data_IF_776677925441
#
_entry.id   IF_776677925441
#
_cell.length_a   1.000
_cell.length_b   1.000
_cell.length_c   1.000
_cell.angle_alpha   90.00
_cell.angle_beta   90.00
_cell.angle_gamma   90.00
#
_symmetry.space_group_name_H-M   'P 1'
#
loop_
_entity.id
_entity.type
_entity.pdbx_description
1 polymer ?
#
# COMPACT_ATOMS: atom_id res chain seq x y z
N UNK A 1 9.81 25.07 -7.53
CA UNK A 1 10.02 24.06 -8.56
C UNK A 1 9.14 22.79 -8.81
N UNK A 2 7.95 23.51 -8.83
CA UNK A 2 6.30 22.71 -9.42
C UNK A 2 6.46 23.00 -11.26
N UNK A 3 6.24 22.20 -11.82
CA UNK A 3 6.26 22.83 -13.33
C UNK A 3 4.28 22.55 -13.53
N UNK A 4 3.63 23.01 -14.13
CA UNK A 4 2.55 22.59 -14.61
C UNK A 4 2.31 21.53 -15.54
N UNK A 5 1.72 20.53 -14.95
CA UNK A 5 1.54 19.32 -15.97
C UNK A 5 0.04 19.17 -16.84
N UNK A 6 0.43 19.45 -17.92
CA UNK A 6 -0.23 19.27 -19.23
C UNK A 6 -0.51 18.12 -19.59
N UNK A 7 -1.51 17.30 -20.34
CA UNK A 7 -1.39 15.74 -20.77
C UNK A 7 -1.21 15.45 -21.91
N UNK A 8 0.26 15.45 -22.15
CA UNK A 8 0.88 14.82 -23.34
C UNK A 8 0.39 13.61 -23.58
N UNK A 9 0.34 13.30 -24.70
CA UNK A 9 -0.24 11.73 -25.31
C UNK A 9 0.99 11.08 -26.39
N UNK A 10 1.84 10.22 -25.20
CA UNK A 10 2.50 9.47 -25.86
C UNK A 10 1.44 8.40 -26.25
N UNK A 11 1.72 8.10 -27.86
CA UNK A 11 1.26 6.87 -28.52
C UNK A 11 1.91 6.04 -28.43
N UNK A 12 1.45 5.02 -28.26
CA UNK A 12 1.62 3.15 -28.31
C UNK A 12 1.61 2.62 -29.36
N UNK A 13 2.80 2.43 -29.75
CA UNK A 13 2.58 1.80 -31.05
C UNK A 13 2.09 0.01 -30.80
N UNK A 14 1.23 -0.54 -31.76
CA UNK A 14 0.77 -1.95 -31.53
C UNK A 14 2.14 -2.77 -32.24
N UNK A 15 2.36 -4.12 -31.85
CA UNK A 15 3.36 -5.03 -32.54
C UNK A 15 1.98 -6.11 -33.43
N UNK A 16 2.58 -6.96 -34.36
CA UNK A 16 1.76 -8.11 -34.82
C UNK A 16 2.21 -8.81 -34.35
N UNK A 17 1.53 -9.80 -34.50
CA UNK A 17 0.63 -10.75 -35.12
C UNK A 17 1.98 -12.34 -35.69
N UNK A 18 2.43 -13.26 -34.90
CA UNK A 18 2.38 -14.03 -35.35
C UNK A 18 1.74 -15.34 -33.97
N UNK A 19 0.67 -15.91 -35.19
CA UNK A 19 -0.25 -16.63 -34.11
C UNK A 19 -0.49 -17.93 -34.71
N UNK A 20 0.38 -19.10 -33.53
CA UNK A 20 -0.20 -20.75 -33.85
C UNK A 20 -0.69 -21.40 -32.49
N UNK A 21 -1.18 -22.69 -33.05
CA UNK A 21 -2.18 -22.82 -31.90
C UNK A 21 -1.69 -24.53 -32.28
N UNK A 22 -2.34 -25.34 -31.20
CA UNK A 22 -2.02 -26.70 -31.21
C UNK A 22 -0.87 -27.26 -30.77
N UNK A 23 -0.80 -28.44 -30.17
CA UNK A 23 -1.29 -29.72 -30.18
C UNK A 23 -1.41 -29.81 -28.13
N UNK A 24 -2.44 -31.10 -27.88
CA UNK A 24 -2.43 -31.30 -26.78
C UNK A 24 -0.95 -32.36 -25.87
N UNK A 25 -0.34 -32.75 -25.27
CA UNK A 25 0.44 -33.45 -24.50
C UNK A 25 0.74 -33.75 -23.01
N UNK A 26 -0.48 -33.71 -22.01
CA UNK A 26 0.08 -33.92 -21.03
C UNK A 26 1.32 -33.47 -20.53
N UNK A 27 1.51 -32.32 -20.06
CA UNK A 27 2.83 -32.09 -18.94
C UNK A 27 2.99 -32.75 -17.76
N UNK A 28 3.99 -33.90 -17.76
CA UNK A 28 4.04 -34.02 -16.48
C UNK A 28 5.37 -33.69 -15.65
N UNK A 29 4.52 -32.08 -14.80
CA UNK A 29 5.45 -31.39 -14.01
C UNK A 29 6.20 -32.08 -12.48
N UNK A 30 7.67 -31.56 -12.46
CA UNK A 30 8.49 -32.42 -11.66
C UNK A 30 9.73 -31.20 -11.05
N UNK A 31 8.99 -31.05 -9.36
CA UNK A 31 9.51 -30.21 -8.46
C UNK A 31 10.56 -31.28 -7.40
N UNK A 32 11.19 -30.64 -7.17
CA UNK A 32 12.70 -31.41 -5.88
C UNK A 32 12.20 -31.30 -4.69
N UNK A 33 12.55 -31.77 -3.39
CA UNK A 33 12.56 -31.88 -2.17
C UNK A 33 13.13 -33.61 -1.76
N UNK A 34 13.91 -33.13 -0.99
CA UNK A 34 14.06 -32.37 0.06
C UNK A 34 15.94 -31.39 -0.84
N UNK A 35 16.11 -32.10 -1.79
CA UNK A 35 16.82 -32.28 -2.91
C UNK A 35 16.39 -33.22 -4.30
N UNK A 36 14.87 -33.30 -4.05
CA UNK A 36 15.02 -34.82 -5.43
C UNK A 36 13.34 -34.59 -5.85
N UNK A 37 13.02 -35.57 -6.82
CA UNK A 37 12.31 -35.43 -7.78
C UNK A 37 10.66 -36.48 -7.46
N UNK A 38 9.87 -36.16 -8.07
CA UNK A 38 8.29 -35.40 -7.83
C UNK A 38 7.07 -36.07 -6.82
N UNK A 39 6.44 -36.25 -6.82
CA UNK A 39 5.08 -36.30 -8.36
C UNK A 39 3.94 -36.28 -8.09
N UNK A 40 3.29 -34.84 -8.75
CA UNK A 40 1.75 -35.09 -8.78
C UNK A 40 1.22 -36.33 -9.58
N UNK A 41 -0.19 -36.77 -8.89
CA UNK A 41 -0.83 -38.21 -9.42
C UNK A 41 -2.32 -37.59 -9.39
N UNK A 42 -2.50 -37.48 -10.52
CA UNK A 42 -4.75 -36.95 -10.37
C UNK A 42 -5.22 -38.42 -10.48
N UNK A 43 -6.28 -38.49 -9.59
CA UNK A 43 -7.17 -39.84 -9.42
C UNK A 43 -8.02 -39.55 -8.01
N UNK A 44 -9.44 -39.53 -9.08
CA UNK A 44 -10.39 -40.16 -7.99
C UNK A 44 -10.95 -39.18 -6.51
N UNK A 45 -11.12 -38.61 -6.37
CA UNK A 45 -13.04 -38.23 -5.90
C UNK A 45 -12.63 -38.94 -4.02
N UNK A 46 -11.62 -38.05 -3.66
CA UNK A 46 -12.03 -37.33 -2.10
C UNK A 46 -11.63 -36.11 -0.95
N UNK A 47 -12.06 -35.27 -0.77
CA UNK A 47 -12.32 -33.67 -0.05
C UNK A 47 -11.97 -34.36 1.14
N UNK A 48 -10.75 -34.80 1.50
CA UNK A 48 -10.56 -35.72 3.04
C UNK A 48 -9.16 -34.47 3.74
N UNK A 49 -10.01 -33.92 4.29
CA UNK A 49 -8.78 -33.67 5.99
C UNK A 49 -7.42 -32.40 5.43
N UNK A 50 -7.73 -31.39 5.96
CA UNK A 50 -6.23 -30.31 6.33
C UNK A 50 -4.92 -30.88 5.45
N UNK A 51 -4.61 -30.10 4.27
CA UNK A 51 -3.31 -29.50 3.87
C UNK A 51 -3.13 -28.48 4.56
N UNK A 52 -1.69 -28.45 5.70
CA UNK A 52 -1.65 -27.75 6.24
C UNK A 52 -0.13 -27.09 5.85
N UNK A 53 -1.11 -26.12 4.85
CA UNK A 53 0.36 -25.13 4.59
C UNK A 53 0.80 -23.97 5.74
N UNK A 54 2.26 -24.35 6.23
CA UNK A 54 2.58 -23.42 7.21
C UNK A 54 3.23 -22.01 6.67
N UNK A 55 2.44 -21.52 7.19
CA UNK A 55 2.32 -20.50 7.46
C UNK A 55 3.56 -19.87 7.61
N UNK A 56 4.55 -19.25 6.61
CA UNK A 56 6.58 -19.08 6.62
C UNK A 56 6.30 -18.33 7.61
N UNK A 57 6.59 -19.14 9.12
CA UNK A 57 6.83 -17.52 9.67
C UNK A 57 8.19 -17.04 9.53
N UNK A 58 7.62 -15.51 9.59
CA UNK A 58 8.84 -14.73 9.16
C UNK A 58 9.62 -14.34 9.93
N UNK A 59 10.41 -15.16 10.65
CA UNK A 59 11.64 -15.28 11.63
C UNK A 59 12.54 -13.95 11.68
N UNK A 60 12.23 -13.08 10.79
CA UNK A 60 13.10 -11.82 10.71
C UNK A 60 11.99 -10.79 11.93
N UNK A 61 12.14 -11.57 13.12
CA UNK A 61 11.12 -10.77 13.98
C UNK A 61 12.11 -9.95 14.98
N UNK A 62 11.75 -8.50 14.75
CA UNK A 62 11.84 -7.21 15.05
C UNK A 62 13.36 -6.96 15.54
N UNK A 63 14.90 -6.67 14.53
CA UNK A 63 15.09 -5.55 14.76
C UNK A 63 14.14 -4.10 14.43
N UNK A 64 13.11 -3.90 15.33
CA UNK A 64 12.43 -2.57 14.75
C UNK A 64 13.43 -1.96 15.49
N UNK A 65 14.40 -1.28 15.11
CA UNK A 65 15.46 -0.21 15.59
C UNK A 65 14.00 0.86 15.99
N UNK A 66 14.79 1.70 17.28
CA UNK A 66 14.05 2.91 17.91
C UNK A 66 13.78 3.95 16.44
N UNK A 67 12.64 4.40 16.13
CA UNK A 67 12.88 5.58 14.94
C UNK A 67 12.72 6.93 15.86
N UNK A 68 13.79 7.76 14.75
CA UNK A 68 13.94 9.27 15.50
C UNK A 68 12.53 10.02 15.08
N UNK A 69 12.47 10.76 16.19
CA UNK A 69 11.60 11.55 15.82
C UNK A 69 11.79 12.35 14.23
N UNK A 70 13.00 12.64 13.47
CA UNK A 70 12.34 13.29 12.37
C UNK A 70 12.39 11.97 11.32
N UNK A 71 12.82 10.97 11.37
CA UNK A 71 12.33 9.74 10.81
C UNK A 71 10.30 9.54 11.05
N UNK A 72 10.07 9.62 11.92
CA UNK A 72 8.63 9.65 12.07
C UNK A 72 7.63 10.71 11.44
N UNK A 73 8.25 12.24 11.62
CA UNK A 73 7.52 13.06 10.74
C UNK A 73 7.79 12.62 9.40
N UNK A 74 8.89 12.41 9.03
CA UNK A 74 9.29 12.56 7.35
C UNK A 74 8.18 11.39 7.11
N UNK A 75 7.93 10.54 7.26
CA UNK A 75 6.96 8.90 7.21
C UNK A 75 5.32 9.59 7.55
N UNK A 76 5.53 10.36 8.05
CA UNK A 76 4.13 11.18 7.91
C UNK A 76 3.94 12.20 6.89
N UNK A 77 4.80 13.50 6.71
CA UNK A 77 4.66 14.43 5.57
C UNK A 77 4.77 13.16 4.05
N UNK A 78 5.39 12.20 3.79
CA UNK A 78 5.30 11.53 2.45
C UNK A 78 3.75 10.52 2.62
N UNK A 79 3.16 10.18 3.52
CA UNK A 79 1.94 9.87 3.61
C UNK A 79 0.65 10.53 3.12
N UNK A 80 1.17 12.10 4.24
CA UNK A 80 0.81 13.81 3.79
C UNK A 80 0.45 14.00 2.67
N UNK A 81 1.60 14.09 1.98
CA UNK A 81 1.80 14.70 0.38
C UNK A 81 0.81 13.45 -0.57
N UNK A 82 1.15 12.36 -0.50
CA UNK A 82 0.35 10.91 -1.36
C UNK A 82 -0.98 11.91 -1.49
N UNK A 83 -1.48 11.69 0.13
CA UNK A 83 -2.52 11.76 0.28
C UNK A 83 -3.88 12.99 -0.14
N UNK A 84 -2.52 14.13 -0.18
CA UNK A 84 -3.38 15.65 -0.80
C UNK A 84 -3.03 15.53 -2.40
N UNK A 85 -2.02 14.79 -3.11
CA UNK A 85 -2.01 14.57 -4.53
C UNK A 85 -2.87 13.52 -4.83
N UNK A 86 -3.56 12.95 -4.06
CA UNK A 86 -4.92 11.92 -4.24
C UNK A 86 -6.19 12.61 -4.19
N UNK A 87 -6.60 13.44 -3.28
CA UNK A 87 -7.40 14.42 -3.50
C UNK A 87 -7.74 15.22 -4.60
N UNK A 88 -6.79 15.58 -5.30
CA UNK A 88 -6.47 16.73 -6.12
C UNK A 88 -6.84 15.77 -7.60
N UNK A 89 -6.50 14.28 -7.69
CA UNK A 89 -6.40 13.74 -8.81
C UNK A 89 -7.46 12.65 -8.72
N UNK A 90 -8.34 13.03 -9.84
CA UNK A 90 -9.86 12.65 -10.57
C UNK A 90 -9.51 11.36 -10.71
N UNK A 91 -8.04 11.42 -11.56
CA UNK A 91 -8.16 9.79 -12.32
C UNK A 91 -6.67 9.15 -12.26
N UNK A 92 -6.85 8.02 -11.10
CA UNK A 92 -5.51 6.80 -10.77
C UNK A 92 -4.33 7.06 -11.45
N UNK A 93 -4.26 6.77 -13.48
CA UNK A 93 -3.23 7.03 -13.64
C UNK A 93 -1.98 8.53 -14.06
N UNK A 94 -3.06 9.63 -13.76
CA UNK A 94 -2.58 11.09 -13.65
C UNK A 94 -1.88 10.53 -12.01
N UNK A 95 -2.77 10.37 -11.01
CA UNK A 95 -2.23 10.03 -9.31
C UNK A 95 -0.59 9.17 -9.19
N UNK A 96 -0.73 7.66 -10.38
CA UNK A 96 0.49 7.13 -10.16
C UNK A 96 1.48 7.83 -10.89
N UNK A 97 1.94 8.76 -11.88
CA UNK A 97 2.80 9.40 -12.55
C UNK A 97 3.31 10.75 -11.13
N UNK A 98 2.37 11.43 -10.70
CA UNK A 98 2.83 12.22 -9.14
C UNK A 98 3.12 11.77 -8.43
N UNK A 99 2.66 10.15 -7.78
CA UNK A 99 3.34 9.43 -6.84
C UNK A 99 4.72 9.12 -7.07
N UNK A 100 5.12 8.84 -8.01
CA UNK A 100 6.56 8.23 -8.59
C UNK A 100 7.55 9.86 -8.48
N UNK A 101 6.66 11.01 -8.87
CA UNK A 101 7.56 12.28 -8.43
C UNK A 101 7.90 12.61 -7.30
N UNK A 102 6.69 12.90 -6.30
CA UNK A 102 6.85 12.95 -5.06
C UNK A 102 7.47 11.86 -4.27
N UNK A 103 8.22 10.80 -4.95
CA UNK A 103 9.22 9.79 -4.35
C UNK A 103 10.15 9.99 -4.59
N UNK A 104 10.57 10.46 -5.95
CA UNK A 104 12.03 10.42 -6.43
C UNK A 104 12.52 12.22 -5.27
N UNK A 105 11.63 12.88 -4.80
CA UNK A 105 11.67 13.75 -4.34
C UNK A 105 12.35 13.97 -2.94
N UNK A 106 11.61 12.95 -2.21
CA UNK A 106 11.98 12.23 -0.87
C UNK A 106 13.32 11.48 -1.02
N UNK A 107 13.21 11.00 -2.31
CA UNK A 107 14.84 9.84 -2.27
C UNK A 107 15.86 10.74 -2.13
N UNK A 108 15.65 11.82 -2.99
CA UNK A 108 16.97 13.11 -3.41
C UNK A 108 17.67 13.08 -2.08
N UNK A 109 16.45 14.48 -0.60
CA UNK A 109 16.84 13.85 -0.25
C UNK A 109 16.80 13.12 0.78
N UNK A 110 17.12 12.40 1.17
CA UNK A 110 17.35 10.64 1.95
C UNK A 110 18.73 11.08 2.55
N UNK A 111 20.03 11.48 1.81
CA UNK A 111 21.40 11.32 2.34
C UNK A 111 22.02 12.39 3.32
N UNK A 112 21.19 13.21 3.77
CA UNK A 112 21.22 14.90 3.93
C UNK A 112 21.12 14.28 5.91
N UNK A 113 22.64 14.37 6.40
CA UNK A 113 22.94 13.80 7.92
C UNK A 113 22.74 15.14 8.91
N UNK A 114 22.51 16.47 8.22
CA UNK A 114 22.38 17.70 9.47
C UNK A 114 21.46 17.77 9.14
N UNK A 115 21.11 17.12 11.06
CA UNK A 115 19.83 17.76 11.83
C UNK A 115 18.71 19.33 11.46
N UNK A 116 20.08 20.16 11.64
CA UNK A 116 19.56 21.99 11.01
C UNK A 116 18.91 21.63 9.52
N UNK A 117 19.54 20.91 8.49
CA UNK A 117 18.76 21.02 7.16
C UNK A 117 17.96 20.04 7.11
N UNK A 118 17.64 19.01 7.82
CA UNK A 118 16.85 18.05 8.00
C UNK A 118 15.32 18.95 8.25
N UNK A 119 15.44 19.43 9.22
CA UNK A 119 14.61 20.60 10.35
C UNK A 119 13.77 21.63 8.97
N UNK A 120 15.00 22.26 8.40
CA UNK A 120 14.27 23.34 7.74
C UNK A 120 13.73 22.87 5.90
N UNK A 121 13.86 21.35 5.77
CA UNK A 121 13.56 20.85 4.62
C UNK A 121 11.71 20.24 5.10
N UNK A 122 12.07 20.03 6.31
CA UNK A 122 10.62 19.62 6.73
C UNK A 122 9.68 20.60 6.75
N UNK A 123 10.11 22.00 7.31
CA UNK A 123 9.49 23.36 7.93
C UNK A 123 8.84 23.38 6.37
N UNK A 124 9.69 23.69 5.48
CA UNK A 124 9.74 24.04 3.93
C UNK A 124 8.43 23.02 3.48
N UNK A 125 8.65 21.50 3.74
CA UNK A 125 7.78 20.83 2.92
C UNK A 125 6.47 21.39 3.49
N UNK A 126 5.77 21.43 4.90
CA UNK A 126 5.05 21.63 5.55
C UNK A 126 4.40 23.06 5.44
N UNK A 127 4.91 24.35 4.60
CA UNK A 127 4.37 25.08 4.35
C UNK A 127 3.76 25.01 2.86
N UNK A 128 4.49 24.23 1.90
CA UNK A 128 3.88 23.36 0.93
C UNK A 128 3.01 22.97 0.67
N UNK A 129 2.45 21.86 1.71
CA UNK A 129 1.61 21.00 1.56
C UNK A 129 0.49 21.71 2.39
N UNK A 130 0.59 22.78 3.36
CA UNK A 130 -0.73 23.46 3.98
C UNK A 130 -1.30 24.32 2.70
N UNK A 131 -0.08 25.22 1.85
CA UNK A 131 -0.32 25.93 1.11
C UNK A 131 -1.51 25.69 -0.02
N UNK A 132 -1.46 23.97 -0.25
CA UNK A 132 -1.78 23.37 -1.58
C UNK A 132 -2.82 22.36 -0.84
N UNK A 133 -3.21 22.45 0.13
CA UNK A 133 -4.50 21.65 0.81
C UNK A 133 -5.48 21.73 0.08
N UNK A 134 -6.40 20.81 -0.60
CA UNK A 134 -7.66 20.85 -0.59
C UNK A 134 -8.59 21.19 0.19
N UNK A 135 -10.11 22.15 0.18
CA UNK A 135 -10.51 22.42 0.95
C UNK A 135 -11.56 21.70 1.35
N UNK A 136 -12.31 20.61 0.35
CA UNK A 136 -12.82 19.41 1.29
C UNK A 136 -12.37 17.48 0.87
N UNK A 137 -11.12 17.55 1.69
CA UNK A 137 -10.02 15.94 1.34
C UNK A 137 -11.42 15.43 1.43
N UNK A 138 -10.71 13.90 0.72
CA UNK A 138 -11.60 12.42 0.85
C UNK A 138 -11.61 11.93 2.09
N UNK A 139 -12.48 11.61 2.87
CA UNK A 139 -12.97 10.86 3.78
C UNK A 139 -13.28 9.46 3.79
N UNK A 140 -13.04 8.46 3.93
CA UNK A 140 -13.89 7.29 4.13
C UNK A 140 -15.16 7.20 4.69
N UNK A 141 -16.47 7.08 4.05
CA UNK A 141 -17.49 6.56 4.21
C UNK A 141 -17.87 6.62 6.02
N UNK A 142 -16.62 5.32 6.58
CA UNK A 142 -17.35 4.99 7.74
C UNK A 142 -16.30 5.58 9.11
N UNK A 143 -15.08 6.69 8.27
CA UNK A 143 -14.11 7.09 9.15
C UNK A 143 -15.28 8.55 9.68
N UNK A 144 -14.82 9.10 10.96
CA UNK A 144 -15.07 10.44 11.86
C UNK A 144 -15.73 11.58 10.55
N UNK A 145 -15.98 12.35 10.82
CA UNK A 145 -16.50 12.98 9.92
C UNK A 145 -17.02 12.68 7.98
N UNK A 146 -16.84 10.91 8.02
CA UNK A 146 -17.43 10.71 6.94
C UNK A 146 -19.23 10.17 6.49
N UNK A 147 -19.59 10.24 5.88
CA UNK A 147 -20.89 10.37 5.25
C UNK A 147 -21.90 9.12 6.01
N UNK A 148 -21.34 7.86 6.18
CA UNK A 148 -21.63 6.84 6.80
C UNK A 148 -21.36 6.57 8.15
N UNK A 149 -20.78 7.50 8.89
CA UNK A 149 -20.28 7.40 10.39
C UNK A 149 -21.37 7.66 11.34
N UNK A 150 -21.40 7.18 12.41
CA UNK A 150 -22.43 6.82 13.27
C UNK A 150 -24.25 6.30 13.29
N UNK A 151 -23.87 6.17 11.92
CA UNK A 151 -25.46 5.78 11.42
C UNK A 151 -26.16 4.23 11.79
N UNK A 152 -25.11 3.57 12.39
CA UNK A 152 -25.49 2.43 12.77
C UNK A 152 -24.58 1.71 14.32
N UNK A 153 -24.77 3.19 15.03
CA UNK A 153 -23.97 2.46 16.25
C UNK A 153 -24.66 1.43 16.71
N UNK A 154 -23.92 0.15 17.37
CA UNK A 154 -24.95 -0.33 18.45
C UNK A 154 -25.45 0.13 19.49
N UNK A 155 -26.71 -0.63 20.07
CA UNK A 155 -27.57 0.38 21.78
C UNK A 155 -26.06 -0.01 22.53
N UNK A 156 -25.77 1.29 23.69
CA UNK A 156 -24.75 1.31 24.50
C UNK A 156 -25.72 -0.02 25.73
N UNK A 157 -25.24 -1.16 26.24
CA UNK A 157 -25.59 -1.90 27.06
C UNK A 157 -26.12 -0.80 28.26
N UNK A 158 -27.46 -1.09 28.13
CA UNK A 158 -27.92 -0.55 29.77
C UNK A 158 -28.68 -1.60 30.98
N UNK A 159 -27.93 -2.40 30.89
CA UNK A 159 -27.55 -4.19 31.95
C UNK A 159 -26.79 -3.30 32.97
N UNK A 160 -27.12 -3.20 34.07
CA UNK A 160 -26.32 -3.45 35.23
C UNK A 160 -24.81 -3.98 35.31
N UNK A 161 -23.76 -3.59 35.68
CA UNK A 161 -22.78 -4.61 35.99
C UNK A 161 -23.07 -5.48 36.65
N UNK A 162 -23.02 -6.91 36.39
CA UNK A 162 -22.60 -8.49 36.69
C UNK A 162 -22.09 -7.84 38.74
N UNK A 163 -23.08 -9.02 39.20
CA UNK A 163 -22.99 -8.98 40.85
C UNK A 163 -21.30 -9.83 40.73
N UNK A 164 -20.33 -9.28 41.54
CA UNK A 164 -19.03 -9.61 42.15
C UNK A 164 -18.83 -10.45 43.43
N UNK A 165 -19.44 -11.12 43.06
CA UNK A 165 -19.62 -12.35 44.37
C UNK A 165 -18.12 -12.47 44.88
N UNK A 166 -17.36 -12.18 46.20
CA UNK A 166 -16.79 -12.16 46.96
C UNK A 166 -16.14 -13.56 47.16
#
# INVERSE_FOLDING_TARGET
MFRQFGPERSRVGRRTADGRRLHDGKDRICLRTSSGRHCLLRSEGTISTYTSTLYRRNSRAAVVGAQSEDQKKTGHLYRRSLKLALDWAVHRYLWRGQAVYIRSLFEANKHITQPRQQRALIDQTEEILNKWKHPDPYKPPTAPGGSKHERNLPVPSTEPPPEMHL
#
